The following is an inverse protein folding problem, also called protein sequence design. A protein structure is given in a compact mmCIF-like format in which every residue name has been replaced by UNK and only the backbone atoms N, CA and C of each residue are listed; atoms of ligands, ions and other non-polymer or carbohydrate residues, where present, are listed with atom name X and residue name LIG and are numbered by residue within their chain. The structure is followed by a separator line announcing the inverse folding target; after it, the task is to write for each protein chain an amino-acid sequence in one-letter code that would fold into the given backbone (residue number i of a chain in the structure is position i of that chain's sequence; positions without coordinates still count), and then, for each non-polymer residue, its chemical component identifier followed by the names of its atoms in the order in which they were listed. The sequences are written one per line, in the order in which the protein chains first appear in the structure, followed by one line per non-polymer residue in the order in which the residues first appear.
data_IF_087825625992
#
_entry.id   IF_087825625992
#
_cell.length_a   1.000
_cell.length_b   1.000
_cell.length_c   1.000
_cell.angle_alpha   90.00
_cell.angle_beta   90.00
_cell.angle_gamma   90.00
#
_symmetry.space_group_name_H-M   'P 1'
#
loop_
_entity.id
_entity.type
_entity.pdbx_description
1 polymer ?
#
# COMPACT_ATOMS: atom_id res chain seq x y z
N UNK A 1 3.03 2.42 8.60
CA UNK A 1 3.63 1.98 8.38
C UNK A 1 4.34 1.56 6.86
N UNK A 2 5.85 1.77 7.33
CA UNK A 2 6.67 1.80 5.95
C UNK A 2 7.56 0.46 5.31
N UNK A 3 7.37 0.17 4.43
CA UNK A 3 8.34 -1.41 4.26
C UNK A 3 8.89 -1.30 2.95
N UNK A 4 10.24 -1.16 2.86
CA UNK A 4 11.20 -1.44 2.06
C UNK A 4 11.05 -2.64 1.40
N UNK A 5 10.96 -2.63 -0.08
CA UNK A 5 11.05 -3.83 -0.90
C UNK A 5 11.84 -4.05 -1.87
N UNK A 6 13.05 -4.83 -1.62
CA UNK A 6 14.07 -5.05 -2.50
C UNK A 6 14.79 -6.18 -2.48
N UNK A 7 15.09 -6.95 -4.69
CA UNK A 7 14.48 -5.92 -5.40
C UNK A 7 12.84 -5.59 -5.43
N UNK A 8 12.91 -4.56 -6.50
CA UNK A 8 10.82 -4.21 -6.77
C UNK A 8 10.46 -5.44 -7.66
N UNK A 9 8.95 -5.86 -7.15
CA UNK A 9 8.51 -7.06 -7.60
C UNK A 9 6.88 -6.48 -6.93
N UNK A 10 6.57 -7.37 -8.19
CA UNK A 10 4.57 -7.70 -7.75
C UNK A 10 4.47 -7.81 -6.12
N UNK A 11 3.68 -7.43 -5.34
CA UNK A 11 3.11 -7.83 -4.45
C UNK A 11 2.08 -8.28 -4.08
N UNK A 12 1.59 -8.77 -3.17
CA UNK A 12 -0.20 -8.80 -2.57
C UNK A 12 -0.30 -7.79 -0.78
N UNK A 13 -1.69 -7.42 -1.00
CA UNK A 13 -1.25 -6.89 0.93
C UNK A 13 -2.84 -7.73 0.92
N UNK A 14 -3.22 -8.38 2.23
CA UNK A 14 -4.11 -8.48 2.80
C UNK A 14 -4.65 -7.40 3.78
N UNK A 15 -5.96 -8.17 4.50
CA UNK A 15 -6.46 -7.73 5.73
C UNK A 15 -6.38 -8.70 6.83
N UNK A 16 -5.92 -9.76 6.84
CA UNK A 16 -5.49 -10.64 7.78
C UNK A 16 -5.45 -10.60 9.07
N UNK A 17 -6.04 -10.71 10.17
CA UNK A 17 -5.84 -10.07 11.85
C UNK A 17 -5.48 -8.66 11.97
N UNK A 18 -6.17 -7.59 10.72
CA UNK A 18 -6.23 -6.32 10.78
C UNK A 18 -7.18 -5.77 11.37
N UNK A 19 -7.25 -5.08 12.66
CA UNK A 19 -9.21 -4.49 13.07
C UNK A 19 -9.21 -3.31 12.45
N UNK A 20 -8.48 -2.79 11.82
CA UNK A 20 -8.71 -1.16 11.29
C UNK A 20 -8.03 -0.62 9.65
N UNK A 21 -9.31 -0.18 9.04
CA UNK A 21 -9.12 0.50 7.75
C UNK A 21 -8.16 1.01 7.26
N UNK A 22 -7.06 0.29 6.41
CA UNK A 22 -5.99 1.02 5.74
C UNK A 22 -6.40 1.34 4.70
N UNK A 23 -5.62 2.70 4.44
CA UNK A 23 -4.98 3.26 2.83
C UNK A 23 -3.75 1.68 3.18
N UNK A 24 -3.56 1.45 1.87
CA UNK A 24 -2.05 1.00 1.08
C UNK A 24 -1.81 2.03 -0.21
N UNK A 25 -0.96 2.58 -0.62
CA UNK A 25 0.14 2.75 -1.27
C UNK A 25 1.13 2.37 -1.56
N UNK A 26 0.99 2.10 -2.78
CA UNK A 26 2.18 1.24 -3.46
C UNK A 26 3.32 2.12 -4.03
N UNK A 27 4.32 1.98 -4.35
CA UNK A 27 5.50 3.17 -4.63
C UNK A 27 6.47 2.23 -5.71
N UNK A 28 6.56 3.00 -6.67
CA UNK A 28 7.94 2.43 -7.31
C UNK A 28 8.84 3.84 -8.09
N UNK A 29 10.18 3.95 -8.06
CA UNK A 29 11.30 4.76 -7.99
C UNK A 29 10.38 5.94 -7.49
N UNK A 30 10.41 6.40 -6.43
CA UNK A 30 9.90 7.54 -5.39
C UNK A 30 8.08 7.94 -6.13
N UNK A 31 7.56 7.06 -6.88
CA UNK A 31 6.36 7.12 -7.67
C UNK A 31 4.90 6.43 -6.34
N UNK A 32 4.08 7.03 -6.23
CA UNK A 32 3.01 6.49 -6.41
C UNK A 32 2.54 5.61 -7.67
N UNK A 33 2.37 4.39 -7.55
CA UNK A 33 1.97 3.77 -9.00
C UNK A 33 0.45 2.97 -8.55
N UNK A 34 -0.19 3.32 -7.33
CA UNK A 34 -1.54 2.85 -6.33
C UNK A 34 -1.54 3.06 -4.77
N UNK A 35 -3.32 3.21 -5.18
CA UNK A 35 -3.94 3.65 -3.88
C UNK A 35 -4.97 2.86 -4.05
N UNK A 36 -5.26 2.20 -2.68
CA UNK A 36 -6.46 1.74 -2.13
C UNK A 36 -6.43 1.61 -1.02
N UNK A 37 -8.03 1.55 -0.58
CA UNK A 37 -8.66 1.41 1.04
C UNK A 37 -9.11 0.30 0.86
N UNK A 38 -8.63 -0.62 1.88
CA UNK A 38 -9.10 -2.07 2.22
C UNK A 38 -9.78 -2.08 3.76
N UNK A 39 -10.62 -2.75 3.90
CA UNK A 39 -11.33 -2.74 5.02
C UNK A 39 -10.76 -4.49 5.94
N UNK A 40 -11.11 -4.81 7.34
CA UNK A 40 -10.92 -6.15 7.86
C UNK A 40 -11.56 -6.80 7.58
N UNK A 41 -11.40 -8.14 6.80
CA UNK A 41 -11.76 -9.27 6.85
C UNK A 41 -12.15 -10.07 7.73
N UNK A 42 -13.21 -10.81 7.36
CA UNK A 42 -13.58 -12.01 8.44
C UNK A 42 -13.80 -13.06 7.27
N UNK A 43 -13.37 -13.77 6.52
CA UNK A 43 -13.48 -14.82 5.51
C UNK A 43 -12.10 -15.42 5.31
N UNK A 44 -12.30 -16.61 5.26
CA UNK A 44 -10.69 -17.36 5.02
C UNK A 44 -10.97 -18.03 3.91
N UNK A 45 -9.70 -18.10 3.12
CA UNK A 45 -8.72 -16.72 3.06
C UNK A 45 -9.69 -15.50 2.76
N UNK A 46 -8.67 -14.71 3.28
CA UNK A 46 -8.87 -13.32 3.42
C UNK A 46 -8.52 -13.01 1.87
N UNK A 47 -9.19 -12.19 1.07
CA UNK A 47 -8.87 -11.30 0.16
C UNK A 47 -7.55 -10.88 -0.18
N UNK A 48 -6.98 -11.19 -1.51
CA UNK A 48 -5.77 -10.57 -1.68
C UNK A 48 -5.19 -9.43 -2.67
N UNK A 49 -5.02 -8.05 -2.28
CA UNK A 49 -5.13 -7.17 -3.05
C UNK A 49 -3.79 -6.70 -3.33
N UNK A 50 -3.78 -7.01 -5.03
CA UNK A 50 -2.26 -6.96 -5.79
C UNK A 50 -1.95 -5.95 -6.03
N UNK A 51 -0.81 -5.52 -6.21
CA UNK A 51 -0.19 -4.04 -6.13
C UNK A 51 -0.21 -4.23 -8.47
N UNK A 52 -0.53 -3.04 -8.80
CA UNK A 52 -0.74 -2.68 -10.39
C UNK A 52 0.82 -3.03 -10.82
N UNK A 53 1.50 -3.72 -10.61
CA UNK A 53 2.97 -4.16 -11.19
C UNK A 53 4.06 -3.79 -9.96
N UNK A 54 5.37 -3.70 -10.59
CA UNK A 54 6.46 -3.80 -9.71
C UNK A 54 6.62 -2.89 -8.82
N UNK A 55 6.90 -3.04 -7.35
CA UNK A 55 6.94 -1.81 -6.18
C UNK A 55 8.19 -2.09 -5.35
N UNK A 56 9.10 -0.91 -4.94
CA UNK A 56 9.62 -0.99 -4.47
C UNK A 56 9.66 -0.58 -2.55
N UNK A 57 8.34 -0.26 -2.88
CA UNK A 57 7.75 0.00 -1.16
C UNK A 57 6.01 0.04 -1.24
N UNK A 58 5.77 -0.48 0.12
CA UNK A 58 4.82 0.02 0.50
C UNK A 58 4.32 0.75 1.64
N UNK A 59 3.16 1.85 1.47
CA UNK A 59 2.93 2.84 2.70
C UNK A 59 1.65 2.46 3.09
N UNK A 60 1.82 1.75 4.16
CA UNK A 60 0.23 1.40 5.14
C UNK A 60 0.14 2.81 5.99
N UNK A 61 -1.59 3.33 6.27
CA UNK A 61 -1.91 3.94 7.07
C UNK A 61 -3.43 4.41 7.29
N UNK A 62 -3.98 4.84 8.42
CA UNK A 62 -5.29 4.88 8.48
C UNK A 62 -6.20 5.25 7.69
N UNK A 63 -7.11 4.88 7.34
CA UNK A 63 -8.05 5.02 6.03
C UNK A 63 -8.34 6.17 5.80
N UNK A 64 -8.20 7.07 4.79
CA UNK A 64 -8.39 8.17 4.92
C UNK A 64 -7.41 9.19 4.12
N UNK A 65 -6.08 8.90 5.03
CA UNK A 65 -5.11 9.64 5.64
C UNK A 65 -4.56 9.88 3.78
N UNK A 66 -4.63 8.95 2.71
CA UNK A 66 -4.19 9.26 1.26
C UNK A 66 -5.49 9.89 0.49
N UNK A 67 -6.40 10.31 0.90
CA UNK A 67 -7.52 11.10 0.58
C UNK A 67 -6.77 12.33 -0.89
N UNK A 68 -7.02 11.67 -2.20
CA UNK A 68 -6.83 12.69 -3.36
C UNK A 68 -5.38 12.79 -3.32
N UNK A 69 -5.15 11.89 -2.97
CA UNK A 69 -3.79 11.15 -3.63
C UNK A 69 -3.98 10.32 -4.82
N UNK A 70 -3.19 10.18 -6.04
CA UNK A 70 -3.40 9.72 -7.19
C UNK A 70 -1.73 8.94 -7.79
N UNK A 71 -2.03 7.62 -8.56
CA UNK A 71 -0.66 7.70 -9.14
C UNK A 71 -0.25 8.58 -10.07
N UNK A 72 1.29 8.54 -10.21
CA UNK A 72 1.97 9.58 -10.21
C UNK A 72 2.60 10.32 -9.56
N UNK A 73 1.50 10.56 -8.38
CA UNK A 73 2.18 11.45 -7.13
C UNK A 73 3.64 11.45 -6.85
N UNK A 74 4.85 12.25 -6.66
CA UNK A 74 6.26 11.81 -6.17
C UNK A 74 5.73 11.92 -4.72
N UNK A 75 6.51 10.70 -4.15
CA UNK A 75 6.58 10.95 -2.90
C UNK A 75 7.98 11.63 -2.58
N UNK A 76 8.47 12.45 -1.07
CA UNK A 76 9.48 12.61 -0.71
C UNK A 76 9.24 11.73 0.91
N UNK A 77 10.39 10.83 1.16
CA UNK A 77 11.10 10.23 2.57
C UNK A 77 12.13 10.92 2.93
N UNK A 78 11.42 11.68 3.91
CA UNK A 78 12.32 12.27 4.91
C UNK A 78 12.98 11.48 6.26
N UNK A 79 14.36 11.04 5.72
CA UNK A 79 15.12 10.45 7.34
C UNK A 79 14.87 11.50 8.46
N UNK A 80 14.48 11.27 8.86
CA UNK A 80 15.01 12.13 10.29
C UNK A 80 15.60 11.35 11.15
#
# INVERSE_FOLDING_TARGET
MWFPIGPAQPTDVWMQDTRVPLDVVWIRDGRVTGVVTLQPCTSDPCPRESSPGAVDAILEAPAGTFAGTKPGTVITIDNN
#
